data_IF_271200709291
#
_entry.id   IF_271200709291
#
_cell.length_a   1.000
_cell.length_b   1.000
_cell.length_c   1.000
_cell.angle_alpha   90.00
_cell.angle_beta   90.00
_cell.angle_gamma   90.00
#
_symmetry.space_group_name_H-M   'P 1'
#
loop_
_entity.id
_entity.type
_entity.pdbx_description
1 polymer ?
#
# COMPACT_ATOMS: atom_id res chain seq x y z
N UNK A 1 -4.93 6.66 8.81
CA UNK A 1 -4.62 5.10 9.01
C UNK A 1 -2.96 5.24 8.60
N UNK A 2 -2.45 5.39 7.53
CA UNK A 2 -0.74 5.53 7.44
C UNK A 2 -0.74 5.98 6.05
N UNK A 3 0.43 6.73 6.11
CA UNK A 3 1.28 6.61 4.41
C UNK A 3 2.41 6.41 3.91
N UNK A 4 3.05 6.30 2.99
CA UNK A 4 4.96 5.36 2.75
C UNK A 4 4.91 3.75 3.66
N UNK A 5 4.56 3.93 4.90
CA UNK A 5 5.05 2.72 5.61
C UNK A 5 3.78 2.18 6.26
N UNK A 6 3.44 1.01 6.90
CA UNK A 6 2.37 0.52 7.30
C UNK A 6 2.95 -0.72 8.34
N UNK A 7 2.66 -0.19 9.64
CA UNK A 7 3.07 -1.13 10.24
C UNK A 7 2.01 -2.48 10.75
N UNK A 8 2.49 -3.65 10.20
CA UNK A 8 1.01 -4.83 10.12
C UNK A 8 1.86 -5.98 11.35
N UNK A 9 0.85 -6.29 12.10
CA UNK A 9 1.04 -7.60 13.17
C UNK A 9 -0.19 -8.50 12.97
N UNK A 10 0.10 -9.68 13.52
CA UNK A 10 -0.60 -11.09 13.59
C UNK A 10 -1.13 -11.06 14.83
N UNK A 11 -2.59 -10.78 14.94
CA UNK A 11 -3.50 -10.94 16.22
C UNK A 11 -3.17 -12.46 16.95
N UNK A 12 -3.72 -12.80 18.37
CA UNK A 12 -3.89 -13.83 18.42
C UNK A 12 -4.84 -14.95 18.06
N UNK A 13 -5.39 -14.16 17.48
CA UNK A 13 -6.54 -14.85 16.76
C UNK A 13 -6.16 -15.24 14.98
N UNK A 14 -5.30 -14.67 14.55
CA UNK A 14 -4.42 -15.62 13.15
C UNK A 14 -4.50 -14.21 12.19
N UNK A 15 -5.65 -12.86 12.83
CA UNK A 15 -5.79 -11.86 11.83
C UNK A 15 -4.74 -10.88 11.56
N UNK A 16 -4.74 -10.56 10.66
CA UNK A 16 -3.73 -9.25 10.36
C UNK A 16 -4.57 -7.90 10.52
N UNK A 17 -3.32 -7.28 11.35
CA UNK A 17 -3.88 -6.11 11.85
C UNK A 17 -3.14 -5.06 11.45
N UNK A 18 -3.02 -4.08 10.70
CA UNK A 18 -2.60 -2.79 10.44
C UNK A 18 -2.96 -1.61 11.24
N UNK A 19 -1.70 -0.98 12.07
CA UNK A 19 -1.63 -0.10 12.46
C UNK A 19 -1.96 1.24 12.45
N UNK A 20 -2.75 2.64 12.73
CA UNK A 20 -2.78 3.59 12.44
C UNK A 20 -1.14 4.10 12.38
N UNK A 21 -0.50 5.17 11.90
CA UNK A 21 0.85 5.91 11.98
C UNK A 21 0.45 7.55 12.25
N UNK A 22 0.36 8.15 11.40
CA UNK A 22 0.32 9.63 11.41
C UNK A 22 -0.51 10.01 10.40
N UNK A 23 -1.51 11.27 10.56
CA UNK A 23 -2.43 11.50 10.04
C UNK A 23 -2.50 12.50 9.01
N UNK A 24 -1.44 12.12 7.87
CA UNK A 24 -0.96 12.88 7.13
C UNK A 24 -0.54 12.50 6.19
N UNK A 25 -0.44 12.93 4.99
CA UNK A 25 -0.33 12.52 3.64
C UNK A 25 0.97 13.31 2.82
N UNK A 26 2.04 12.52 2.34
CA UNK A 26 3.39 12.99 1.63
C UNK A 26 2.88 12.88 -0.16
N UNK A 27 2.45 14.65 -0.59
CA UNK A 27 2.24 14.41 -1.64
C UNK A 27 3.33 15.70 -2.75
N UNK A 28 3.78 15.04 -3.22
CA UNK A 28 4.54 15.55 -4.94
C UNK A 28 4.00 17.13 -5.15
N UNK A 29 4.17 18.12 -5.27
CA UNK A 29 3.94 19.71 -6.18
C UNK A 29 2.59 19.16 -6.87
N UNK A 30 3.01 18.43 -7.83
CA UNK A 30 1.94 17.98 -8.91
C UNK A 30 0.43 17.27 -8.46
N UNK A 31 0.47 16.61 -7.56
CA UNK A 31 -0.03 16.13 -6.70
C UNK A 31 -0.86 16.66 -6.06
N UNK A 32 -0.44 17.99 -5.12
CA UNK A 32 -0.80 18.78 -4.52
C UNK A 32 -2.05 19.69 -5.30
N UNK A 33 -1.33 20.47 -6.27
CA UNK A 33 -1.90 21.15 -7.28
C UNK A 33 -3.44 20.11 -8.40
N UNK A 34 -3.65 18.77 -8.52
CA UNK A 34 -3.99 18.34 -9.25
C UNK A 34 -5.69 17.94 -7.66
N UNK A 35 -4.75 18.09 -6.80
CA UNK A 35 -5.97 18.01 -5.35
C UNK A 35 -6.26 19.27 -5.07
N UNK A 36 -6.23 20.61 -5.68
CA UNK A 36 -6.49 21.85 -5.44
C UNK A 36 -5.87 22.51 -4.50
N UNK A 37 -5.10 21.51 -4.05
CA UNK A 37 -4.32 22.24 -2.31
C UNK A 37 -3.41 23.43 -2.88
N UNK A 38 -3.40 24.50 -1.95
CA UNK A 38 -2.27 25.90 -1.59
C UNK A 38 -1.10 25.47 -1.14
N UNK A 39 -0.09 25.12 -1.83
CA UNK A 39 1.08 24.96 -1.51
C UNK A 39 1.95 25.98 0.19
N UNK A 40 1.11 27.29 -0.27
CA UNK A 40 1.68 27.96 0.46
C UNK A 40 1.32 27.52 2.16
N UNK A 41 -0.38 26.71 2.33
CA UNK A 41 -0.26 26.54 3.53
C UNK A 41 -0.26 25.12 4.14
N UNK A 42 0.72 24.44 3.25
CA UNK A 42 1.54 23.46 3.56
C UNK A 42 3.06 23.07 3.77
N UNK A 43 3.21 22.20 4.66
CA UNK A 43 4.72 21.74 5.09
C UNK A 43 5.21 21.38 4.09
N UNK A 44 6.50 22.37 3.81
CA UNK A 44 7.57 21.12 2.87
C UNK A 44 8.54 20.72 3.44
N UNK A 45 8.61 19.28 3.10
CA UNK A 45 9.10 18.03 3.88
C UNK A 45 10.21 17.37 2.66
N UNK A 46 10.83 17.73 1.88
CA UNK A 46 11.35 16.64 1.15
C UNK A 46 11.76 17.73 -0.29
N UNK A 47 13.13 18.44 -0.01
CA UNK A 47 13.88 19.26 -1.27
C UNK A 47 14.14 18.48 -2.52
N UNK A 48 14.59 16.77 -2.49
CA UNK A 48 14.94 16.08 -3.33
C UNK A 48 13.68 15.46 -4.17
N UNK A 49 12.61 15.53 -3.75
CA UNK A 49 11.41 15.18 -4.31
C UNK A 49 10.12 15.95 -4.37
N UNK A 50 10.57 17.64 -4.12
CA UNK A 50 9.34 18.66 -3.61
C UNK A 50 7.98 18.20 -3.13
N UNK A 51 8.10 17.11 -2.43
CA UNK A 51 7.16 16.75 -0.96
C UNK A 51 6.61 17.88 0.32
N UNK A 52 4.96 18.18 -0.02
CA UNK A 52 4.20 18.47 0.91
C UNK A 52 3.72 17.35 2.10
N UNK A 53 4.27 17.96 3.13
CA UNK A 53 3.12 17.56 4.31
C UNK A 53 1.20 17.65 3.97
N UNK A 54 0.53 16.59 4.11
CA UNK A 54 -0.60 17.39 3.60
C UNK A 54 -1.90 16.74 4.65
N UNK A 55 -2.09 17.26 5.77
CA UNK A 55 -3.19 17.00 6.87
C UNK A 55 -3.53 16.15 6.38
N UNK A 56 -4.43 14.86 7.23
CA UNK A 56 -5.51 14.22 6.78
C UNK A 56 -6.62 13.96 8.17
N UNK A 57 -6.50 14.69 9.29
CA UNK A 57 -6.79 14.56 10.67
C UNK A 57 -8.47 14.02 10.34
N UNK A 58 -9.16 14.71 9.78
CA UNK A 58 -10.61 14.68 9.22
C UNK A 58 -11.11 13.22 8.70
N UNK A 59 -10.21 11.96 8.11
CA UNK A 59 -10.49 10.98 7.75
C UNK A 59 -10.04 9.63 8.07
N UNK A 60 -8.79 10.44 8.89
CA UNK A 60 -7.58 9.54 9.60
C UNK A 60 -8.67 8.29 10.81
N UNK A 61 -8.18 6.71 10.70
CA UNK A 61 -8.85 6.02 11.49
C UNK A 61 -7.69 5.58 12.28
N UNK A 62 -8.31 6.02 13.90
CA UNK A 62 -7.31 5.99 14.34
C UNK A 62 -7.06 4.39 15.36
N UNK A 63 -7.85 4.07 15.04
CA UNK A 63 -7.48 2.68 15.81
C UNK A 63 -7.10 1.45 14.49
N UNK A 64 -6.36 0.68 15.11
CA UNK A 64 -6.13 -0.58 14.28
C UNK A 64 -7.06 -1.43 13.82
N UNK A 65 -6.88 -1.72 12.53
CA UNK A 65 -8.17 -2.60 11.56
C UNK A 65 -7.45 -4.04 11.14
N UNK A 66 -8.38 -4.46 10.80
CA UNK A 66 -8.17 -5.83 10.24
C UNK A 66 -7.91 -5.56 8.76
N UNK A 67 -6.77 -6.16 8.41
CA UNK A 67 -6.36 -5.73 6.82
C UNK A 67 -6.80 -7.25 5.96
N UNK A 68 -7.88 -6.55 4.91
CA UNK A 68 -8.43 -7.71 3.65
C UNK A 68 -7.72 -7.86 2.74
N UNK A 69 -7.03 -7.46 2.42
CA UNK A 69 -6.60 -7.47 1.06
C UNK A 69 -4.80 -6.89 0.90
N UNK A 70 -3.93 -6.99 -0.15
CA UNK A 70 -2.90 -5.73 -0.50
C UNK A 70 -2.76 -5.89 -1.58
N UNK A 71 -2.77 -4.22 -2.42
CA UNK A 71 -2.29 -4.26 -3.90
C UNK A 71 -0.94 -3.67 -4.17
N UNK A 72 -0.23 -4.24 -5.21
CA UNK A 72 1.27 -3.95 -5.58
C UNK A 72 0.68 -3.01 -6.91
N UNK A 73 1.43 -2.34 -6.70
CA UNK A 73 1.10 -0.71 -7.71
C UNK A 73 2.07 -0.40 -8.66
N UNK A 74 1.94 -1.00 -9.52
CA UNK A 74 2.92 -1.13 -11.14
C UNK A 74 2.66 -0.23 -12.29
N UNK A 75 3.83 0.21 -13.03
CA UNK A 75 3.41 0.96 -14.43
C UNK A 75 4.06 0.00 -15.47
N UNK A 76 3.61 0.06 -16.56
CA UNK A 76 3.05 -0.53 -17.81
C UNK A 76 3.32 0.62 -18.96
N UNK A 77 3.48 -0.04 -20.11
CA UNK A 77 3.61 1.06 -21.55
C UNK A 77 2.53 2.18 -21.28
N UNK A 78 2.56 2.97 -21.86
CA UNK A 78 1.29 3.79 -22.49
C UNK A 78 -0.09 3.64 -22.40
N UNK A 79 0.13 2.73 -23.56
CA UNK A 79 -1.13 2.34 -24.36
C UNK A 79 -1.39 1.10 -23.90
N UNK A 80 -1.64 0.72 -22.49
CA UNK A 80 -1.75 -0.67 -21.98
C UNK A 80 -3.38 -0.18 -21.41
N UNK A 81 -3.84 -1.30 -20.95
CA UNK A 81 -4.88 -1.37 -20.12
C UNK A 81 -4.89 -1.26 -18.51
N UNK A 82 -5.93 -0.99 -17.72
CA UNK A 82 -5.17 -0.74 -16.06
C UNK A 82 -6.26 -2.61 -16.28
N UNK A 83 -5.28 -3.06 -15.09
CA UNK A 83 -4.51 -4.94 -14.99
C UNK A 83 -4.94 -5.03 -13.47
N UNK A 84 -6.01 -5.68 -13.26
CA UNK A 84 -5.65 -5.91 -11.77
C UNK A 84 -5.48 -7.62 -11.68
N UNK A 85 -4.92 -7.81 -11.24
CA UNK A 85 -4.55 -9.64 -11.33
C UNK A 85 -4.28 -10.16 -9.72
N UNK A 86 -5.20 -11.20 -9.24
CA UNK A 86 -4.43 -12.07 -8.10
C UNK A 86 -3.31 -12.45 -7.97
N UNK A 87 -1.96 -12.49 -6.92
CA UNK A 87 -1.23 -13.05 -6.85
C UNK A 87 -0.83 -14.12 -5.98
N UNK A 88 -0.80 -15.57 -7.23
CA UNK A 88 -0.74 -16.96 -6.35
C UNK A 88 1.18 -17.48 -5.98
N UNK A 89 1.35 -18.29 -5.19
CA UNK A 89 2.34 -19.36 -4.53
C UNK A 89 3.39 -18.26 -4.29
N UNK A 90 4.67 -18.63 -5.36
CA UNK A 90 5.89 -17.98 -5.31
C UNK A 90 5.86 -16.51 -5.41
N UNK A 91 5.36 -16.03 -6.61
CA UNK A 91 4.87 -14.38 -6.96
C UNK A 91 4.78 -13.86 -5.65
N UNK A 92 3.43 -14.34 -5.23
CA UNK A 92 2.79 -13.62 -4.28
C UNK A 92 3.78 -12.96 -2.73
N UNK A 93 4.45 -14.22 -2.75
CA UNK A 93 5.41 -14.46 -1.75
C UNK A 93 6.84 -13.30 -2.14
N UNK A 94 7.25 -13.14 -3.07
CA UNK A 94 7.77 -12.52 -4.01
C UNK A 94 7.93 -10.78 -3.41
N UNK A 95 6.50 -10.68 -4.35
CA UNK A 95 6.09 -9.40 -4.13
C UNK A 95 6.08 -8.62 -3.28
N UNK A 96 5.30 -9.87 -1.98
CA UNK A 96 5.23 -9.14 -0.58
C UNK A 96 6.78 -8.69 0.08
N UNK A 97 7.41 -9.63 -0.16
CA UNK A 97 8.89 -9.35 0.54
C UNK A 97 9.92 -8.14 -0.02
N UNK A 98 9.11 -8.05 -1.74
CA UNK A 98 10.37 -7.13 -2.15
C UNK A 98 9.25 -5.19 -1.64
N UNK A 99 8.34 -5.47 -1.16
CA UNK A 99 7.48 -4.30 -0.62
C UNK A 99 7.49 -4.13 1.06
N UNK A 100 8.35 -5.16 1.36
CA UNK A 100 9.04 -4.71 2.81
C UNK A 100 9.60 -4.10 3.04
N UNK A 101 9.23 -2.93 3.63
CA UNK A 101 10.45 -1.90 4.11
C UNK A 101 11.66 -2.07 4.61
N UNK A 102 11.58 -3.24 5.85
CA UNK A 102 12.97 -3.63 5.68
C UNK A 102 14.00 -4.65 5.15
N UNK A 103 13.30 -5.29 4.24
CA UNK A 103 13.65 -6.28 3.44
C UNK A 103 15.02 -5.99 2.74
N UNK A 104 15.36 -5.09 2.37
CA UNK A 104 16.72 -4.24 1.85
C UNK A 104 17.79 -4.60 3.01
N UNK A 105 17.43 -3.99 4.44
CA UNK A 105 18.71 -4.26 5.73
C UNK A 105 18.70 -5.41 6.07
N UNK A 106 17.73 -6.74 5.95
CA UNK A 106 18.27 -8.08 6.18
C UNK A 106 18.85 -8.87 5.12
N UNK A 107 18.15 -8.17 4.35
CA UNK A 107 19.16 -8.99 2.68
C UNK A 107 21.20 -8.70 2.94
N UNK A 108 21.24 -7.50 3.53
CA UNK A 108 22.68 -6.79 3.44
C UNK A 108 22.75 -7.62 5.18
N UNK A 109 22.42 -7.59 6.11
CA UNK A 109 22.41 -8.21 7.51
C UNK A 109 22.51 -9.50 7.99
N UNK A 110 22.52 -10.59 7.12
CA UNK A 110 22.45 -11.75 6.79
C UNK A 110 20.66 -12.80 6.81
N UNK A 111 19.75 -11.34 6.56
CA UNK A 111 18.27 -11.78 6.21
C UNK A 111 17.71 -11.80 7.41
N UNK A 112 16.71 -12.58 7.49
CA UNK A 112 15.07 -12.01 8.51
C UNK A 112 15.72 -13.24 9.54
N UNK A 113 15.21 -12.66 10.51
CA UNK A 113 15.39 -14.06 11.70
C UNK A 113 13.85 -15.20 11.36
N UNK A 114 13.83 -16.01 11.76
CA UNK A 114 12.82 -17.38 12.07
C UNK A 114 11.34 -16.98 12.14
N UNK A 115 11.89 -16.10 13.12
CA UNK A 115 10.05 -15.70 13.27
C UNK A 115 9.57 -14.50 12.60
N UNK A 116 10.44 -13.18 12.42
CA UNK A 116 10.10 -12.87 10.55
C UNK A 116 9.70 -13.47 9.76
N UNK A 117 10.24 -14.40 9.41
CA UNK A 117 10.07 -14.91 8.34
C UNK A 117 9.02 -15.66 8.06
N UNK A 118 8.32 -16.74 9.18
CA UNK A 118 7.14 -17.23 9.93
C UNK A 118 5.85 -16.27 9.76
N UNK A 119 6.03 -15.04 10.21
CA UNK A 119 5.11 -14.10 10.09
C UNK A 119 4.68 -13.61 8.86
N UNK A 120 6.16 -13.35 8.15
CA UNK A 120 5.58 -13.25 6.54
C UNK A 120 4.94 -14.10 6.00
N UNK A 121 5.27 -15.50 6.16
CA UNK A 121 4.58 -16.83 5.08
C UNK A 121 3.42 -16.76 6.02
N UNK A 122 3.00 -16.25 7.10
CA UNK A 122 1.68 -16.50 7.75
C UNK A 122 0.52 -15.08 6.79
N UNK A 123 1.48 -13.86 7.07
CA UNK A 123 0.66 -12.59 6.69
C UNK A 123 0.18 -13.40 4.73
N UNK A 124 1.24 -13.92 3.87
CA UNK A 124 0.92 -14.46 2.53
C UNK A 124 0.11 -15.19 2.60
N UNK A 125 -0.11 -16.19 3.45
CA UNK A 125 -0.98 -17.24 3.33
C UNK A 125 -2.36 -16.62 3.25
N UNK A 126 -2.48 -15.37 4.38
CA UNK A 126 -3.92 -15.01 4.89
C UNK A 126 -4.68 -14.81 4.20
N UNK A 127 -3.68 -13.35 3.79
CA UNK A 127 -4.11 -12.29 3.25
C UNK A 127 -4.07 -12.75 1.10
N UNK A 128 -4.80 -12.31 0.34
CA UNK A 128 -4.91 -12.14 -0.89
C UNK A 128 -4.20 -10.79 -1.23
N UNK A 129 -3.01 -10.68 -2.57
CA UNK A 129 -2.18 -10.30 -2.96
C UNK A 129 -2.47 -9.73 -4.56
N UNK A 130 -2.91 -8.87 -4.89
CA UNK A 130 -3.47 -8.09 -6.18
C UNK A 130 -2.02 -7.42 -6.50
N UNK A 131 -1.81 -7.87 -7.94
CA UNK A 131 -1.26 -6.11 -8.70
C UNK A 131 -2.03 -6.27 -9.72
N UNK A 132 -1.90 -4.53 -9.46
CA UNK A 132 -2.41 -3.25 -10.26
C UNK A 132 -1.88 -2.68 -11.19
N UNK A 133 -2.01 -3.18 -12.41
CA UNK A 133 -0.73 -2.10 -13.44
C UNK A 133 -1.52 -1.44 -14.27
N UNK A 134 -0.98 -0.14 -13.78
CA UNK A 134 -1.90 1.19 -14.63
C UNK A 134 -0.51 1.73 -15.94
N UNK A 135 -1.55 2.27 -17.01
CA UNK A 135 -0.99 3.02 -17.85
C UNK A 135 0.31 4.00 -17.77
N UNK A 136 1.13 3.96 -18.26
CA UNK A 136 2.09 5.63 -17.86
C UNK A 136 1.67 6.78 -18.71
N UNK A 137 1.74 7.44 -18.18
CA UNK A 137 1.50 9.11 -18.63
C UNK A 137 -0.19 9.28 -18.39
N UNK A 138 -1.08 8.48 -18.56
CA UNK A 138 -2.31 9.00 -18.36
C UNK A 138 -2.78 8.72 -17.22
N UNK A 139 -4.16 9.18 -16.75
CA UNK A 139 -4.18 9.31 -15.62
C UNK A 139 -5.86 8.02 -16.07
N UNK A 140 -5.72 7.15 -15.36
CA UNK A 140 -6.63 5.91 -15.17
C UNK A 140 -7.06 5.55 -13.59
N UNK A 141 -7.49 7.46 -13.19
CA UNK A 141 -7.88 6.46 -11.49
C UNK A 141 -9.28 5.86 -11.35
N UNK A 142 -10.01 6.51 -12.14
CA UNK A 142 -11.10 5.55 -12.14
C UNK A 142 -11.37 4.49 -12.41
N UNK A 143 -11.16 3.98 -13.01
CA UNK A 143 -11.01 2.60 -13.78
C UNK A 143 -10.20 1.91 -12.47
N UNK A 144 -8.83 2.08 -12.04
CA UNK A 144 -8.27 1.65 -11.22
C UNK A 144 -9.37 1.81 -9.92
N UNK A 145 -9.96 2.48 -9.19
CA UNK A 145 -10.87 2.80 -8.39
C UNK A 145 -11.97 1.33 -9.05
N UNK A 146 -12.29 1.92 -9.63
CA UNK A 146 -13.77 0.51 -9.82
C UNK A 146 -13.07 -1.15 -9.86
N UNK A 147 -12.05 -1.38 -10.03
CA UNK A 147 -11.40 -2.84 -10.08
C UNK A 147 -10.95 -2.67 -8.75
N UNK A 148 -10.63 -1.95 -8.06
CA UNK A 148 -10.19 -2.14 -6.67
C UNK A 148 -11.45 -2.47 -5.93
N UNK A 149 -12.68 -1.78 -6.16
CA UNK A 149 -14.34 -1.82 -5.05
C UNK A 149 -14.36 -3.23 -5.54
N UNK A 150 -14.69 -3.93 -6.51
CA UNK A 150 -14.47 -5.16 -7.07
C UNK A 150 -14.40 -5.84 -5.97
N UNK A 151 -12.91 -5.70 -5.30
CA UNK A 151 -12.01 -6.70 -4.46
C UNK A 151 -13.02 -6.24 -3.02
N UNK A 152 -13.27 -5.19 -2.60
CA UNK A 152 -13.48 -4.92 -1.29
C UNK A 152 -14.70 -5.89 -0.95
N UNK A 153 -15.89 -5.78 -2.30
CA UNK A 153 -17.45 -6.14 -2.49
C UNK A 153 -17.49 -8.02 -2.14
N UNK A 154 -16.14 -8.58 -3.08
CA UNK A 154 -16.24 -9.66 -2.93
C UNK A 154 -16.08 -10.15 -1.27
N UNK A 155 -14.94 -9.49 -0.88
CA UNK A 155 -14.30 -9.57 0.70
C UNK A 155 -15.19 -9.80 1.92
N UNK A 156 -16.29 -8.84 1.37
CA UNK A 156 -17.65 -9.18 2.16
C UNK A 156 -19.06 -10.01 2.22
N UNK A 157 -18.71 -10.64 1.22
CA UNK A 157 -19.59 -11.60 1.64
C UNK A 157 -19.25 -13.17 1.75
N UNK A 158 -18.14 -13.48 2.24
CA UNK A 158 -17.51 -14.57 2.63
C UNK A 158 -17.44 -14.54 4.13
N UNK A 159 -18.00 -12.79 5.07
CA UNK A 159 -18.12 -12.87 6.56
C UNK A 159 -19.59 -13.17 7.43
#
# INVERSE_FOLDING_TARGET
MTDDVAIVDISSEGDIIVYPAFPQQKLCRDAVHRNHLNTEDLLYIDEDRDKFAVPRRDCFCEKPCKLSAMLCLSVQSENSDVILTELNGHQKLISFLENNFLFPMFRNSGGFCVEDMQKCLLTVQTLPLYRLMRPFGIDSTDTQLQKIQKIILHSGEDN
#
